data_IF_374912904234
#
_entry.id   IF_374912904234
#
_cell.length_a   1.000
_cell.length_b   1.000
_cell.length_c   1.000
_cell.angle_alpha   90.00
_cell.angle_beta   90.00
_cell.angle_gamma   90.00
#
_symmetry.space_group_name_H-M   'P 1'
#
loop_
_entity.id
_entity.type
_entity.pdbx_description
1 polymer ?
#
# COMPACT_ATOMS: atom_id res chain seq x y z
N UNK A 1 -0.35 -3.83 -34.47
CA UNK A 1 1.09 -4.02 -34.64
C UNK A 1 2.01 -2.91 -35.17
N UNK A 2 1.84 -2.27 -35.88
CA UNK A 2 2.27 -1.12 -36.41
C UNK A 2 2.67 -0.21 -34.83
N UNK A 3 2.06 0.68 -34.68
CA UNK A 3 2.11 1.75 -33.62
C UNK A 3 3.17 0.53 -31.95
N UNK A 4 3.17 -0.16 -31.96
CA UNK A 4 3.72 -0.94 -30.98
C UNK A 4 5.50 -1.13 -31.35
N UNK A 5 5.59 -1.09 -32.91
CA UNK A 5 7.01 -1.42 -32.91
C UNK A 5 7.39 -0.33 -33.06
N UNK A 6 7.28 0.96 -33.82
CA UNK A 6 7.05 2.35 -33.64
C UNK A 6 7.80 3.23 -32.11
N UNK A 7 6.97 2.63 -31.23
CA UNK A 7 7.09 2.89 -29.93
C UNK A 7 8.44 2.35 -29.31
N UNK A 8 8.68 1.38 -29.46
CA UNK A 8 9.88 0.44 -29.04
C UNK A 8 10.99 1.34 -29.48
N UNK A 9 11.17 2.03 -30.47
CA UNK A 9 11.93 2.70 -31.23
C UNK A 9 12.58 4.22 -30.62
N UNK A 10 11.69 4.72 -29.88
CA UNK A 10 11.32 6.00 -29.47
C UNK A 10 12.25 6.37 -28.23
N UNK A 11 12.88 7.31 -28.15
CA UNK A 11 13.38 7.84 -27.32
C UNK A 11 12.75 7.60 -25.67
N UNK A 12 12.94 7.31 -24.43
CA UNK A 12 12.10 7.63 -23.23
C UNK A 12 11.51 9.31 -23.10
N UNK A 13 12.49 10.23 -23.18
CA UNK A 13 11.89 11.30 -23.22
C UNK A 13 10.70 11.59 -23.72
N UNK A 14 10.57 11.15 -25.05
CA UNK A 14 9.52 11.46 -25.84
C UNK A 14 8.21 10.62 -25.46
N UNK A 15 8.15 9.40 -24.83
CA UNK A 15 6.91 8.62 -24.28
C UNK A 15 6.07 10.02 -22.96
N UNK A 16 5.05 9.76 -23.19
CA UNK A 16 4.25 10.22 -21.95
C UNK A 16 4.26 9.29 -20.50
N UNK A 17 4.26 10.12 -19.84
CA UNK A 17 4.59 9.23 -18.48
C UNK A 17 3.75 8.12 -17.86
N UNK A 18 2.55 8.07 -19.00
CA UNK A 18 2.17 6.42 -18.47
C UNK A 18 2.65 5.39 -19.52
N UNK A 19 3.29 5.73 -20.96
CA UNK A 19 4.14 5.21 -21.22
C UNK A 19 5.17 4.70 -20.64
N UNK A 20 6.00 5.56 -20.39
CA UNK A 20 7.20 5.04 -19.88
C UNK A 20 7.21 4.41 -18.59
N UNK A 21 5.86 4.26 -17.99
CA UNK A 21 5.74 3.24 -16.77
C UNK A 21 5.11 2.51 -17.08
N UNK A 22 4.33 1.68 -18.34
CA UNK A 22 3.91 0.83 -19.00
C UNK A 22 5.32 -0.12 -19.33
N UNK A 23 6.36 0.52 -20.24
CA UNK A 23 7.43 0.15 -20.28
C UNK A 23 8.12 -0.34 -19.11
N UNK A 24 8.27 0.35 -18.61
CA UNK A 24 9.02 -0.28 -17.09
C UNK A 24 8.76 -1.52 -16.50
N UNK A 25 7.39 -1.62 -16.71
CA UNK A 25 6.32 -2.85 -16.15
C UNK A 25 6.85 -4.08 -17.11
N UNK A 26 6.76 -3.55 -18.14
CA UNK A 26 7.11 -4.58 -18.97
C UNK A 26 8.57 -4.98 -19.28
N UNK A 27 9.74 -4.43 -18.90
CA UNK A 27 10.76 -4.20 -18.84
C UNK A 27 11.02 -5.27 -17.48
N UNK A 28 10.71 -5.05 -16.16
CA UNK A 28 10.43 -6.05 -15.08
C UNK A 28 9.55 -7.39 -15.30
N UNK A 29 8.49 -7.75 -15.90
CA UNK A 29 8.18 -8.72 -16.63
C UNK A 29 8.93 -9.52 -17.29
N UNK A 30 9.40 -8.86 -18.27
CA UNK A 30 10.24 -9.62 -19.43
C UNK A 30 11.66 -10.41 -18.84
N UNK A 31 11.96 -10.08 -17.32
CA UNK A 31 13.16 -10.82 -17.35
C UNK A 31 12.91 -12.27 -16.48
N UNK A 32 11.58 -12.84 -16.59
CA UNK A 32 11.12 -14.24 -15.86
C UNK A 32 11.41 -13.76 -14.56
N UNK A 33 11.55 -13.21 -13.65
CA UNK A 33 11.69 -13.13 -12.18
C UNK A 33 10.26 -13.52 -11.45
N UNK A 34 10.85 -14.70 -10.62
CA UNK A 34 9.89 -15.48 -9.61
C UNK A 34 9.49 -14.33 -8.61
N UNK A 35 10.19 -13.48 -8.49
CA UNK A 35 9.42 -12.09 -7.51
C UNK A 35 9.77 -10.86 -8.09
N UNK A 36 8.57 -9.67 -8.31
CA UNK A 36 8.87 -8.93 -8.83
C UNK A 36 8.19 -7.88 -8.02
N UNK A 37 8.99 -6.62 -7.69
CA UNK A 37 9.23 -5.30 -7.22
C UNK A 37 8.81 -4.66 -7.63
N UNK A 38 7.41 -3.90 -6.74
CA UNK A 38 6.92 -2.33 -7.77
C UNK A 38 6.94 -1.13 -6.51
N UNK A 39 7.92 -0.21 -7.09
CA UNK A 39 7.52 0.87 -6.08
C UNK A 39 6.86 2.04 -6.88
N UNK A 40 5.70 2.42 -6.58
CA UNK A 40 4.86 3.48 -6.64
C UNK A 40 4.09 3.40 -7.80
N UNK A 41 3.78 2.13 -8.91
CA UNK A 41 3.66 1.67 -10.15
C UNK A 41 2.09 2.68 -10.53
N UNK A 42 1.95 3.57 -9.88
CA UNK A 42 0.53 4.15 -10.74
C UNK A 42 0.73 6.12 -10.69
N UNK A 43 1.69 6.56 -9.26
CA UNK A 43 2.49 7.14 -9.33
C UNK A 43 2.27 8.29 -11.01
N UNK A 44 1.39 9.54 -10.39
CA UNK A 44 1.52 10.27 -11.97
C UNK A 44 0.36 10.20 -12.73
N UNK A 45 0.27 9.06 -12.49
CA UNK A 45 -1.40 8.34 -13.70
C UNK A 45 -2.59 8.74 -13.25
N UNK A 46 -3.34 9.33 -14.37
CA UNK A 46 -5.08 8.97 -14.15
C UNK A 46 -5.46 7.85 -13.61
N UNK A 47 -6.77 8.22 -13.67
CA UNK A 47 -7.56 7.02 -12.95
C UNK A 47 -7.78 6.11 -13.87
N UNK A 48 -7.55 6.26 -15.07
CA UNK A 48 -8.29 5.13 -16.56
C UNK A 48 -6.99 4.39 -16.63
N UNK A 49 -5.72 5.13 -16.07
CA UNK A 49 -4.20 4.37 -16.74
C UNK A 49 -3.91 3.59 -15.59
N UNK A 50 -4.02 4.39 -14.35
CA UNK A 50 -4.24 3.19 -12.89
C UNK A 50 -5.27 2.04 -13.19
N UNK A 51 -6.55 2.37 -13.74
CA UNK A 51 -7.12 0.40 -13.95
C UNK A 51 -6.17 -0.16 -14.88
N UNK A 52 -5.68 0.35 -16.30
CA UNK A 52 -4.75 -0.57 -17.43
C UNK A 52 -4.06 -0.99 -16.39
N UNK A 53 -2.88 -0.57 -15.44
CA UNK A 53 -1.65 -1.07 -14.76
C UNK A 53 -2.46 -1.93 -13.60
N UNK A 54 -3.29 -2.20 -13.02
CA UNK A 54 -4.16 -3.05 -12.36
C UNK A 54 -4.56 -4.31 -13.00
N UNK A 55 -4.92 -4.15 -13.97
CA UNK A 55 -5.62 -5.41 -14.85
C UNK A 55 -4.15 -5.78 -15.91
N UNK A 56 -3.18 -5.00 -16.07
CA UNK A 56 -1.59 -5.54 -16.28
C UNK A 56 -1.52 -6.79 -15.26
N UNK A 57 -0.96 -5.74 -13.63
CA UNK A 57 -1.39 -7.12 -12.77
C UNK A 57 -1.47 -7.82 -12.49
N UNK A 58 -2.84 -7.95 -12.83
CA UNK A 58 -3.80 -9.05 -12.33
C UNK A 58 -3.58 -10.35 -13.39
N UNK A 59 -3.63 -9.96 -14.64
CA UNK A 59 -3.17 -10.67 -15.64
C UNK A 59 -1.88 -11.62 -15.37
N UNK A 60 -1.19 -11.20 -14.47
CA UNK A 60 0.17 -12.09 -13.95
C UNK A 60 -0.01 -12.93 -13.62
N UNK A 61 -0.06 -14.04 -14.13
CA UNK A 61 -0.32 -15.50 -13.19
C UNK A 61 1.19 -16.16 -13.10
N UNK A 62 1.35 -16.57 -11.78
CA UNK A 62 2.28 -17.50 -11.33
C UNK A 62 3.13 -16.90 -10.85
N UNK A 63 3.29 -15.39 -10.76
CA UNK A 63 4.69 -14.80 -10.64
C UNK A 63 4.20 -13.93 -9.24
N UNK A 64 4.88 -14.07 -7.49
CA UNK A 64 5.15 -13.33 -6.55
C UNK A 64 5.15 -11.68 -6.90
N UNK A 65 4.11 -11.04 -6.18
CA UNK A 65 4.22 -9.46 -6.70
C UNK A 65 4.47 -8.90 -5.14
N UNK A 66 5.17 -7.68 -5.00
CA UNK A 66 5.54 -7.13 -3.62
C UNK A 66 5.30 -5.68 -4.01
N UNK A 67 4.00 -4.72 -3.79
CA UNK A 67 3.60 -3.75 -4.35
C UNK A 67 3.94 -2.42 -3.08
N UNK A 68 4.73 -1.46 -3.50
CA UNK A 68 4.31 -0.46 -2.45
C UNK A 68 3.37 0.53 -2.89
N UNK A 69 2.92 1.13 -2.43
CA UNK A 69 1.81 2.27 -2.73
C UNK A 69 0.95 3.00 -1.99
N UNK A 70 0.60 4.13 -2.04
CA UNK A 70 -0.29 4.81 -0.84
C UNK A 70 -1.74 5.42 -1.59
N UNK A 71 -1.66 4.47 -3.39
CA UNK A 71 -2.97 4.42 -3.49
C UNK A 71 -3.86 3.10 -3.04
N UNK A 72 -5.26 3.56 -1.98
CA UNK A 72 -5.78 2.14 -1.12
C UNK A 72 -6.81 1.82 -2.56
N UNK A 73 -7.25 2.26 -3.47
CA UNK A 73 -7.98 1.75 -4.51
C UNK A 73 -7.31 1.24 -5.26
N UNK A 74 -5.98 1.39 -5.43
CA UNK A 74 -5.33 0.69 -6.87
C UNK A 74 -4.61 -0.99 -5.89
N UNK A 75 -4.30 -0.45 -4.35
CA UNK A 75 -4.08 -1.98 -3.79
C UNK A 75 -4.87 -2.60 -3.11
N UNK A 76 -6.25 -2.71 -3.33
CA UNK A 76 -7.92 -3.34 -3.50
C UNK A 76 -8.14 -3.77 -4.36
N UNK A 77 -7.56 -3.35 -5.57
CA UNK A 77 -7.92 -4.04 -6.72
C UNK A 77 -6.73 -5.01 -7.30
N UNK A 78 -5.54 -4.96 -6.94
CA UNK A 78 -4.55 -5.74 -6.75
C UNK A 78 -3.56 -6.89 -6.17
N UNK A 79 -4.11 -6.73 -4.68
CA UNK A 79 -3.25 -7.32 -3.66
C UNK A 79 -4.06 -8.36 -3.56
N UNK A 80 -3.58 -9.71 -2.84
CA UNK A 80 -4.84 -10.65 -2.30
C UNK A 80 -4.21 -10.73 -0.48
N UNK A 81 -3.55 -9.74 -0.03
CA UNK A 81 -2.86 -9.29 0.98
C UNK A 81 -1.90 -7.82 1.30
N UNK A 82 -2.49 -7.06 1.97
CA UNK A 82 -1.95 -5.85 2.22
C UNK A 82 -1.87 -5.64 3.99
N UNK A 83 -0.31 -5.32 3.56
CA UNK A 83 0.44 -4.96 4.87
C UNK A 83 0.74 -3.42 5.34
N UNK A 84 -0.04 -2.92 6.11
CA UNK A 84 -0.13 -1.61 6.57
C UNK A 84 1.15 -0.99 7.29
N UNK A 85 1.41 0.07 7.22
CA UNK A 85 2.54 1.07 7.59
C UNK A 85 2.27 2.22 8.04
N UNK A 86 3.18 2.24 9.66
CA UNK A 86 2.56 3.10 10.14
C UNK A 86 4.11 3.63 10.93
N UNK A 87 4.44 5.47 9.87
CA UNK A 87 6.38 6.13 10.81
C UNK A 87 7.32 4.69 10.74
N UNK A 88 7.28 3.93 9.47
CA UNK A 88 8.23 2.73 9.57
C UNK A 88 7.99 1.47 10.09
N UNK A 89 6.81 0.84 10.71
CA UNK A 89 6.10 -0.03 11.01
C UNK A 89 5.47 -0.59 10.60
N UNK A 90 5.71 -1.99 10.48
CA UNK A 90 4.39 -2.64 9.74
C UNK A 90 3.29 -2.75 11.22
N UNK A 91 2.25 -2.36 10.49
CA UNK A 91 1.38 -2.59 11.89
C UNK A 91 -0.11 -3.11 11.89
N UNK A 92 -0.13 -3.86 10.46
CA UNK A 92 -1.65 -4.31 9.98
C UNK A 92 -1.04 -5.32 9.20
N UNK A 93 -1.55 -6.61 8.66
CA UNK A 93 -1.40 -7.19 7.77
C UNK A 93 -2.50 -8.26 7.89
N UNK A 94 -3.18 -8.73 6.70
CA UNK A 94 -4.26 -8.94 6.47
C UNK A 94 -4.59 -9.40 4.98
N UNK A 95 -5.64 -10.12 4.74
CA UNK A 95 -6.00 -10.31 3.26
C UNK A 95 -6.89 -9.07 2.98
N UNK A 96 -7.02 -8.91 1.97
CA UNK A 96 -7.33 -7.34 0.96
C UNK A 96 -8.91 -7.30 1.86
N UNK A 97 -9.94 -8.02 1.38
CA UNK A 97 -10.89 -7.92 1.35
C UNK A 97 -11.31 -8.08 3.07
N UNK A 98 -10.46 -8.60 4.04
CA UNK A 98 -10.82 -8.75 5.52
C UNK A 98 -10.17 -7.44 5.95
N UNK A 99 -8.73 -7.01 5.58
CA UNK A 99 -8.75 -5.62 6.05
C UNK A 99 -9.90 -4.51 5.64
N UNK A 100 -10.22 -4.17 4.35
CA UNK A 100 -11.19 -3.39 4.37
C UNK A 100 -12.47 -3.39 4.59
N UNK A 101 -12.85 -4.70 4.82
CA UNK A 101 -14.21 -4.50 5.23
C UNK A 101 -14.19 -4.47 7.46
N UNK A 102 -12.96 -5.37 7.88
CA UNK A 102 -12.70 -5.17 9.07
C UNK A 102 -11.43 -4.89 9.79
N UNK A 103 -10.88 -3.73 9.55
CA UNK A 103 -9.87 -3.38 9.89
C UNK A 103 -9.61 -3.15 11.57
N UNK A 104 -8.40 -3.81 11.85
CA UNK A 104 -8.02 -3.91 13.27
C UNK A 104 -7.30 -2.69 13.95
N UNK A 105 -6.15 -2.78 13.41
CA UNK A 105 -5.80 -1.26 13.87
C UNK A 105 -6.26 -0.22 13.82
N UNK A 106 -6.59 1.09 15.23
CA UNK A 106 -7.15 2.43 14.53
C UNK A 106 -6.26 3.07 14.00
N UNK A 107 -5.49 2.84 13.59
CA UNK A 107 -4.97 3.99 12.27
C UNK A 107 -5.28 3.43 10.75
N UNK A 108 -4.79 2.17 10.54
CA UNK A 108 -6.10 1.85 9.69
C UNK A 108 -7.25 1.83 9.52
N UNK A 109 -8.36 2.08 10.71
CA UNK A 109 -9.45 2.33 10.45
C UNK A 109 -9.52 3.97 9.84
N UNK A 110 -8.80 4.76 10.50
CA UNK A 110 -8.60 6.28 10.74
C UNK A 110 -7.96 6.18 9.14
N UNK A 111 -7.14 5.53 8.29
CA UNK A 111 -6.96 5.63 6.94
C UNK A 111 -7.92 5.42 5.92
N UNK A 112 -8.88 4.21 6.41
CA UNK A 112 -9.83 3.76 5.36
C UNK A 112 -10.93 5.08 5.18
N UNK A 113 -11.19 5.65 6.51
CA UNK A 113 -12.22 6.76 6.58
C UNK A 113 -12.02 7.69 6.33
N UNK A 114 -10.07 8.17 5.43
CA UNK A 114 -10.34 9.21 4.79
C UNK A 114 -10.67 9.47 3.44
N UNK A 115 -10.89 8.03 3.33
CA UNK A 115 -10.91 7.94 1.70
C UNK A 115 -11.85 8.56 1.16
N UNK A 116 -11.98 9.22 0.05
CA UNK A 116 -13.34 9.89 -0.77
C UNK A 116 -14.67 9.31 -0.33
N UNK A 117 -14.49 7.69 -1.23
CA UNK A 117 -16.09 7.05 -0.88
C UNK A 117 -16.10 6.77 0.38
N UNK A 118 -15.87 7.23 1.63
CA UNK A 118 -15.75 7.05 3.15
C UNK A 118 -16.28 8.12 3.43
N UNK A 119 -16.05 9.17 3.06
CA UNK A 119 -16.64 11.21 3.18
C UNK A 119 -15.97 11.43 3.99
N UNK A 120 -14.53 11.30 3.31
CA UNK A 120 -13.19 12.13 4.16
C UNK A 120 -12.62 12.19 5.33
N UNK A 121 -13.34 11.63 6.27
CA UNK A 121 -13.16 11.59 7.67
C UNK A 121 -11.52 11.56 8.18
N UNK A 122 -10.91 12.54 8.91
CA UNK A 122 -9.30 12.52 9.08
C UNK A 122 -9.56 12.59 10.52
N UNK A 123 -8.41 12.34 11.27
CA UNK A 123 -8.09 12.60 12.43
C UNK A 123 -6.24 13.64 12.18
N UNK A 124 -6.97 14.21 13.14
CA UNK A 124 -5.80 15.48 13.26
C UNK A 124 -4.56 15.27 14.26
N UNK A 125 -3.34 15.98 13.80
CA UNK A 125 -2.40 15.36 14.16
C UNK A 125 -1.65 15.02 13.31
N UNK A 126 0.14 15.21 13.32
CA UNK A 126 0.99 14.37 12.50
C UNK A 126 1.59 12.97 12.95
N UNK A 127 1.80 12.02 11.66
CA UNK A 127 2.74 10.99 11.96
C UNK A 127 4.36 10.97 12.31
N UNK A 128 4.68 11.06 13.65
CA UNK A 128 6.39 10.80 13.73
C UNK A 128 7.00 10.68 12.71
N UNK A 129 8.51 10.93 12.66
CA UNK A 129 9.35 10.41 11.96
C UNK A 129 9.57 9.44 12.52
N UNK A 130 10.10 8.27 11.48
CA UNK A 130 10.26 7.04 12.05
C UNK A 130 11.48 7.01 12.85
N UNK A 131 13.33 7.81 12.83
CA UNK A 131 13.56 7.97 14.15
C UNK A 131 13.59 8.88 14.92
N UNK A 132 11.59 9.53 15.39
CA UNK A 132 12.05 10.39 16.58
C UNK A 132 11.85 9.72 17.22
N UNK A 133 12.53 9.60 18.59
CA UNK A 133 12.79 9.05 19.75
C UNK A 133 11.93 9.32 20.70
N UNK A 134 11.38 10.88 20.25
CA UNK A 134 10.61 11.19 21.51
C UNK A 134 8.90 10.38 22.03
N UNK A 135 8.50 9.63 20.86
CA UNK A 135 7.79 9.01 20.33
C UNK A 135 7.96 7.33 20.75
N UNK A 136 8.53 6.92 21.74
CA UNK A 136 8.63 5.60 22.15
C UNK A 136 7.14 4.77 22.07
N UNK A 137 7.38 3.67 22.02
CA UNK A 137 6.22 2.52 21.77
C UNK A 137 5.26 2.68 20.45
N UNK A 138 4.43 2.35 20.56
CA UNK A 138 2.95 2.79 19.24
C UNK A 138 3.58 4.22 19.09
N UNK A 139 3.34 4.35 17.46
CA UNK A 139 3.66 5.39 16.85
C UNK A 139 2.76 6.43 16.65
N UNK A 140 1.76 5.43 16.45
CA UNK A 140 0.41 5.99 16.95
C UNK A 140 -0.20 6.42 17.92
N UNK A 141 0.09 6.56 19.08
CA UNK A 141 -0.41 6.26 20.73
C UNK A 141 -0.88 8.16 20.80
N UNK A 142 -0.31 9.13 19.84
CA UNK A 142 -0.66 10.60 19.91
C UNK A 142 -1.39 10.62 19.27
N UNK A 143 -2.22 10.21 18.44
CA UNK A 143 -3.38 10.41 18.32
C UNK A 143 -4.75 9.25 17.89
N UNK A 144 -4.52 8.28 18.88
CA UNK A 144 -5.29 7.26 18.83
C UNK A 144 -5.94 7.28 19.72
N UNK A 145 -7.28 6.74 19.35
CA UNK A 145 -8.85 6.93 20.10
C UNK A 145 -8.39 6.44 21.67
N UNK A 146 -8.02 5.12 21.23
CA UNK A 146 -7.83 4.09 22.35
C UNK A 146 -6.52 3.55 22.89
N UNK A 147 -5.65 4.89 23.37
CA UNK A 147 -4.46 4.66 23.40
C UNK A 147 -4.60 4.78 25.19
N UNK A 148 -3.60 4.05 25.49
CA UNK A 148 -3.75 3.50 26.85
C UNK A 148 -2.11 3.80 27.44
N UNK A 149 -1.58 3.30 28.89
CA UNK A 149 -0.50 3.65 29.29
C UNK A 149 0.80 2.38 28.59
N UNK A 150 -0.11 1.48 28.38
CA UNK A 150 0.46 0.26 27.71
C UNK A 150 1.35 0.80 26.54
N UNK A 151 0.62 1.60 25.78
CA UNK A 151 0.74 2.00 24.53
C UNK A 151 2.29 2.84 24.48
N UNK A 152 3.01 3.28 25.76
CA UNK A 152 4.12 3.73 25.76
C UNK A 152 5.43 2.49 25.40
N UNK A 153 5.17 1.42 25.05
CA UNK A 153 5.71 0.41 24.63
C UNK A 153 5.29 -0.39 23.37
N UNK A 154 5.96 -0.70 22.53
CA UNK A 154 5.58 -1.22 21.26
C UNK A 154 5.27 -2.55 21.26
N UNK A 155 3.44 -2.56 20.61
CA UNK A 155 2.70 -4.10 21.36
C UNK A 155 3.58 -5.24 20.10
N UNK A 156 3.66 -6.24 20.62
CA UNK A 156 3.92 -7.39 19.63
C UNK A 156 2.97 -7.64 18.78
N UNK A 157 3.40 -8.18 17.69
CA UNK A 157 2.27 -8.50 16.64
C UNK A 157 1.35 -9.60 17.18
N UNK A 158 -0.07 -9.78 17.24
CA UNK A 158 -0.93 -10.38 17.63
C UNK A 158 -1.71 -10.98 16.24
N UNK A 159 -1.84 -12.37 16.34
CA UNK A 159 -2.51 -12.99 15.36
C UNK A 159 -4.08 -13.09 15.90
N UNK A 160 -5.26 -12.47 15.02
CA UNK A 160 -6.11 -12.84 15.35
C UNK A 160 -7.02 -13.73 13.76
N UNK A 161 -7.03 -15.14 14.40
CA UNK A 161 -7.69 -15.79 13.00
C UNK A 161 -6.88 -15.30 11.88
N UNK A 162 -5.16 -15.25 11.64
CA UNK A 162 -4.80 -15.35 10.46
C UNK A 162 -4.34 -13.11 9.77
N UNK A 163 -5.06 -12.27 10.90
CA UNK A 163 -5.32 -10.87 10.63
C UNK A 163 -3.94 -10.91 11.82
N UNK A 164 -2.87 -10.14 11.48
CA UNK A 164 -1.91 -10.04 12.22
C UNK A 164 -1.73 -8.40 12.46
N UNK A 165 -2.02 -7.74 13.60
CA UNK A 165 -1.93 -6.62 14.43
C UNK A 165 -1.21 -6.53 15.43
N UNK A 166 -0.64 -5.07 14.76
CA UNK A 166 0.35 -4.95 16.15
C UNK A 166 -0.25 -3.62 17.33
N UNK A 167 -1.22 -4.15 18.24
CA UNK A 167 -1.68 -3.44 18.67
C UNK A 167 -2.17 -3.91 20.35
N UNK A 168 -2.23 -3.15 21.33
CA UNK A 168 -2.03 -3.55 22.51
C UNK A 168 -3.79 -4.36 23.04
N UNK A 169 -4.99 -3.24 22.29
CA UNK A 169 -6.02 -4.33 22.13
C UNK A 169 -6.32 -5.21 21.65
N UNK A 170 -5.28 -6.28 21.31
CA UNK A 170 -5.31 -7.64 20.84
C UNK A 170 -4.41 -8.93 21.13
N UNK A 171 -3.32 -7.68 22.18
CA UNK A 171 -2.34 -8.63 23.32
C UNK A 171 -3.22 -9.11 24.65
#
# INVERSE_FOLDING_TARGET
>A
LGREEELAQQYPYTLSGGMRQRALIAMGISADAELLLFDEPTKGLDEARIRLVADTLNELDGQTMVCVTHDLSFARDVANRIGVMYAANLIEVADADELYAHPLHPYTRDMLAAMPENGLHFRPGYAPAHDDTRVTGCKYRMRCPNCSEKCAEMPPMADVDGHKVRCWQYV
#
